data_IF_656533987590
#
_entry.id   IF_656533987590
#
_cell.length_a   1.000
_cell.length_b   1.000
_cell.length_c   1.000
_cell.angle_alpha   90.00
_cell.angle_beta   90.00
_cell.angle_gamma   90.00
#
_symmetry.space_group_name_H-M   'P 1'
#
loop_
_entity.id
_entity.type
_entity.pdbx_description
1 polymer ?
#
# COMPACT_ATOMS: atom_id res chain seq x y z
N UNK A 1 2.70 5.13 -17.41
CA UNK A 1 1.82 4.06 -16.34
C UNK A 1 3.12 4.37 -15.49
N UNK A 2 2.74 3.67 -14.10
CA UNK A 2 3.49 3.36 -13.08
C UNK A 2 3.99 1.77 -13.08
N UNK A 3 5.67 1.58 -12.76
CA UNK A 3 5.54 -0.02 -12.33
C UNK A 3 6.15 0.24 -11.03
N UNK A 4 5.32 -1.16 -10.38
CA UNK A 4 6.13 -1.23 -9.08
C UNK A 4 6.92 -2.03 -8.88
N UNK A 5 8.30 -1.01 -8.22
CA UNK A 5 9.39 -2.29 -7.68
C UNK A 5 9.47 -3.19 -6.47
N UNK A 6 8.76 -4.44 -6.89
CA UNK A 6 8.89 -5.37 -6.44
C UNK A 6 9.90 -5.52 -5.03
N UNK A 7 10.89 -5.03 -5.26
CA UNK A 7 12.49 -5.65 -4.28
C UNK A 7 12.37 -4.88 -3.02
N UNK A 8 12.61 -2.82 -3.73
CA UNK A 8 12.66 -1.65 -3.29
C UNK A 8 11.01 -1.32 -1.86
N UNK A 9 10.53 -1.38 -2.65
CA UNK A 9 9.14 -1.07 -1.92
C UNK A 9 8.62 -1.72 -0.41
N UNK A 10 8.72 -2.86 -0.61
CA UNK A 10 8.52 -3.94 0.95
C UNK A 10 9.57 -3.44 1.48
N UNK A 11 10.59 -2.88 1.35
CA UNK A 11 11.77 -2.34 2.17
C UNK A 11 11.48 -0.91 2.98
N UNK A 12 11.09 -0.37 1.98
CA UNK A 12 10.75 1.09 2.61
C UNK A 12 9.55 1.47 3.47
N UNK A 13 8.84 0.50 3.45
CA UNK A 13 8.00 0.09 4.48
C UNK A 13 7.90 -0.22 5.60
N UNK A 14 8.86 -0.33 5.56
CA UNK A 14 9.71 -0.97 6.66
C UNK A 14 9.98 0.17 7.75
N UNK A 15 10.57 0.87 7.23
CA UNK A 15 10.84 2.34 7.92
C UNK A 15 9.47 3.51 8.15
N UNK A 16 8.18 2.78 7.69
CA UNK A 16 6.70 4.19 8.19
C UNK A 16 6.59 3.14 9.31
N UNK A 17 5.57 3.87 10.05
CA UNK A 17 5.12 3.51 10.81
C UNK A 17 3.79 2.90 10.33
N UNK A 18 2.96 2.31 11.25
CA UNK A 18 1.72 1.76 10.98
C UNK A 18 0.38 2.88 10.43
N UNK A 19 0.74 4.08 11.05
CA UNK A 19 -0.44 4.89 10.46
C UNK A 19 -0.41 5.49 9.32
N UNK A 20 1.23 5.44 8.77
CA UNK A 20 1.53 5.68 7.43
C UNK A 20 1.39 5.13 6.51
N UNK A 21 1.03 3.57 7.00
CA UNK A 21 0.87 2.32 6.06
C UNK A 21 -1.00 2.78 6.06
N UNK A 22 -1.47 3.00 7.02
CA UNK A 22 -3.29 2.80 6.68
C UNK A 22 -3.76 4.12 5.51
N UNK A 23 -2.66 5.14 5.85
CA UNK A 23 -3.15 5.92 5.31
C UNK A 23 -2.46 6.18 3.34
N UNK A 24 -1.42 5.06 3.38
CA UNK A 24 -1.30 4.83 1.72
C UNK A 24 -2.36 4.14 1.30
N UNK A 25 -3.14 3.12 1.85
CA UNK A 25 -4.28 2.49 2.09
C UNK A 25 -5.48 3.18 1.65
N UNK A 26 -5.60 3.69 2.10
CA UNK A 26 -6.65 4.80 2.16
C UNK A 26 -6.73 5.83 1.10
N UNK A 27 -4.97 6.51 0.79
CA UNK A 27 -4.99 7.46 -0.88
C UNK A 27 -5.05 6.11 -1.57
N UNK A 28 -4.88 5.06 -1.66
CA UNK A 28 -4.05 4.58 -2.83
C UNK A 28 -6.56 3.93 -3.06
N UNK A 29 -7.03 3.49 -2.50
CA UNK A 29 -8.37 3.04 -2.38
C UNK A 29 -9.15 4.41 -3.09
N UNK A 30 -9.00 5.75 -2.36
CA UNK A 30 -9.47 7.18 -2.94
C UNK A 30 -9.44 7.30 -4.32
N UNK A 31 -7.62 6.74 -4.77
CA UNK A 31 -7.46 7.01 -6.29
C UNK A 31 -8.05 6.41 -7.24
N UNK A 32 -8.54 4.89 -6.64
CA UNK A 32 -9.06 3.89 -7.86
C UNK A 32 -10.37 4.36 -7.96
N UNK A 33 -11.39 4.93 -6.76
CA UNK A 33 -12.26 4.53 -7.19
C UNK A 33 -12.84 6.17 -7.65
N UNK A 34 -11.66 7.15 -7.54
CA UNK A 34 -12.11 8.41 -8.36
C UNK A 34 -11.80 8.32 -9.78
N UNK A 35 -11.15 7.33 -10.11
CA UNK A 35 -10.45 7.00 -11.71
C UNK A 35 -10.43 5.35 -12.05
N UNK A 36 -11.90 5.23 -11.56
CA UNK A 36 -11.72 3.05 -12.22
C UNK A 36 -10.62 2.96 -13.39
N UNK A 37 -10.41 3.71 -14.28
CA UNK A 37 -9.80 3.39 -15.48
C UNK A 37 -8.82 3.55 -15.70
N UNK A 38 -8.29 4.34 -14.14
CA UNK A 38 -6.55 5.23 -14.18
C UNK A 38 -5.75 4.13 -14.70
N UNK A 39 -5.20 3.63 -15.91
CA UNK A 39 -3.66 3.04 -16.08
C UNK A 39 -2.84 2.59 -14.95
N UNK A 40 -2.61 3.51 -13.63
CA UNK A 40 -2.05 3.52 -11.93
C UNK A 40 -2.65 2.17 -11.49
N UNK A 41 -3.70 2.00 -11.87
CA UNK A 41 -4.80 1.25 -10.59
C UNK A 41 -3.71 -0.30 -9.82
N UNK A 42 -3.06 -0.60 -11.17
CA UNK A 42 -2.46 -2.25 -10.63
C UNK A 42 -1.77 -1.71 -9.80
N UNK A 43 -0.82 -0.37 -10.04
CA UNK A 43 0.44 0.05 -9.26
C UNK A 43 -0.36 0.24 -7.72
N UNK A 44 -1.72 0.99 -7.79
CA UNK A 44 -2.16 1.18 -6.43
C UNK A 44 -2.57 -0.26 -5.74
N UNK A 45 -2.63 -1.49 -6.48
CA UNK A 45 -3.56 -2.23 -5.47
C UNK A 45 -2.03 -2.91 -5.26
N UNK A 46 -0.84 -2.76 -5.95
CA UNK A 46 0.21 -3.40 -5.64
C UNK A 46 0.90 -2.96 -4.25
N UNK A 47 0.80 -1.25 -3.93
CA UNK A 47 0.78 -0.17 -3.23
C UNK A 47 -0.28 -1.01 -2.02
N UNK A 48 -1.22 -1.58 -1.78
CA UNK A 48 -2.31 -1.64 -1.12
C UNK A 48 -1.42 -2.99 -0.55
N UNK A 49 -1.37 -3.85 -1.09
CA UNK A 49 -1.40 -5.44 -1.10
C UNK A 49 0.27 -5.40 0.32
N UNK A 50 1.03 -4.43 -0.59
CA UNK A 50 2.55 -4.81 0.57
C UNK A 50 2.16 -3.74 1.72
N UNK A 51 1.29 -3.24 1.87
CA UNK A 51 0.64 -2.31 2.88
C UNK A 51 0.12 -3.31 3.77
N UNK A 52 -0.79 -3.69 3.08
CA UNK A 52 -1.66 -4.71 4.29
C UNK A 52 -0.65 -5.65 4.97
N UNK A 53 0.20 -6.52 3.69
CA UNK A 53 1.14 -7.32 4.19
C UNK A 53 2.19 -7.27 5.18
N UNK A 54 2.10 -5.97 5.22
CA UNK A 54 3.44 -4.89 6.17
C UNK A 54 2.93 -4.81 8.23
N UNK A 55 1.60 -4.35 7.56
CA UNK A 55 0.86 -4.56 8.89
C UNK A 55 0.36 -5.70 9.29
N UNK A 56 -0.04 -6.83 8.80
CA UNK A 56 -0.02 -7.77 9.40
C UNK A 56 1.40 -8.66 9.85
N UNK A 57 2.56 -8.37 9.39
CA UNK A 57 3.35 -9.06 9.87
C UNK A 57 3.65 -8.01 11.13
N UNK A 58 3.40 -7.06 11.27
CA UNK A 58 3.66 -6.04 12.48
C UNK A 58 2.08 -6.22 13.82
N UNK A 59 1.72 -6.82 13.20
CA UNK A 59 0.15 -6.88 13.79
C UNK A 59 0.34 -7.01 15.38
N UNK A 60 -0.10 -6.32 16.19
CA UNK A 60 -0.36 -6.28 17.68
C UNK A 60 -0.87 -7.80 18.01
N UNK A 61 -0.48 -8.25 19.18
CA UNK A 61 -1.11 -9.50 19.60
C UNK A 61 -2.43 -9.51 20.44
N UNK A 62 -3.03 -7.92 20.58
CA UNK A 62 -3.87 -7.64 21.20
C UNK A 62 -5.14 -7.53 20.45
N UNK A 63 -5.26 -7.50 19.00
CA UNK A 63 -5.89 -7.01 18.20
C UNK A 63 -7.33 -8.21 17.78
#
# INVERSE_FOLDING_TARGET
>A
MKTMNHTEYPKRLKSLDSHALRHIIKDCREAMASLPDNPNNGYYQDEIHYCVMELYRRKPKCT
#
